data_IF_253969980473
#
_entry.id   IF_253969980473
#
_cell.length_a   1.000
_cell.length_b   1.000
_cell.length_c   1.000
_cell.angle_alpha   90.00
_cell.angle_beta   90.00
_cell.angle_gamma   90.00
#
_symmetry.space_group_name_H-M   'P 1'
#
loop_
_entity.id
_entity.type
_entity.pdbx_description
1 polymer ?
#
# COMPACT_ATOMS: atom_id res chain seq x y z
N UNK A 1 -6.91 15.37 4.67
CA UNK A 1 -7.98 16.53 5.22
C UNK A 1 -7.78 17.03 5.93
N UNK A 2 -6.57 17.69 6.19
CA UNK A 2 -6.41 19.07 7.51
C UNK A 2 -6.48 20.21 7.10
N UNK A 3 -5.61 20.84 5.88
CA UNK A 3 -6.23 21.92 5.09
C UNK A 3 -7.43 22.54 4.73
N UNK A 4 -8.34 21.69 4.83
CA UNK A 4 -9.97 21.82 4.38
C UNK A 4 -10.83 22.11 5.72
N UNK A 5 -10.49 21.23 6.43
CA UNK A 5 -11.50 21.42 8.31
C UNK A 5 -11.16 21.54 9.10
N UNK A 6 -9.23 21.96 9.49
CA UNK A 6 -8.81 22.40 10.65
C UNK A 6 -9.23 21.85 11.50
N UNK A 7 -9.63 20.11 11.73
CA UNK A 7 -9.89 19.64 12.82
C UNK A 7 -9.46 18.25 12.54
N UNK A 8 -8.58 17.51 13.47
CA UNK A 8 -8.25 16.13 12.93
C UNK A 8 -9.38 15.44 13.52
N UNK A 9 -10.05 14.65 12.40
CA UNK A 9 -11.15 13.48 12.98
C UNK A 9 -10.49 12.15 13.09
N UNK A 10 -10.70 11.41 14.11
CA UNK A 10 -10.12 9.86 13.75
C UNK A 10 -10.46 9.33 12.39
N UNK A 11 -11.34 10.04 11.61
CA UNK A 11 -11.67 9.20 10.28
C UNK A 11 -10.65 10.05 9.29
N UNK A 12 -10.59 11.19 9.95
CA UNK A 12 -8.89 11.34 8.97
C UNK A 12 -7.68 11.13 8.73
N UNK A 13 -7.70 10.76 9.87
CA UNK A 13 -6.26 9.53 10.18
C UNK A 13 -6.41 8.24 9.54
N UNK A 14 -7.39 7.39 9.87
CA UNK A 14 -7.78 5.81 9.44
C UNK A 14 -7.59 6.05 8.14
N UNK A 15 -8.26 7.11 7.28
CA UNK A 15 -8.17 7.64 5.56
C UNK A 15 -7.01 7.88 5.15
N UNK A 16 -6.48 8.78 5.96
CA UNK A 16 -4.95 9.07 5.28
C UNK A 16 -4.31 7.46 6.28
N UNK A 17 -3.48 7.26 6.78
CA UNK A 17 -3.13 5.56 7.05
C UNK A 17 -3.66 4.55 5.70
N UNK A 18 -5.03 4.57 5.71
CA UNK A 18 -4.69 3.60 4.39
C UNK A 18 -4.27 4.05 3.08
N UNK A 19 -4.34 5.37 2.67
CA UNK A 19 -3.71 6.03 1.36
C UNK A 19 -2.24 5.88 1.72
N UNK A 20 -1.71 5.98 2.93
CA UNK A 20 -0.08 6.08 3.10
C UNK A 20 0.49 4.71 2.98
N UNK A 21 -0.62 3.83 3.49
CA UNK A 21 0.36 2.27 3.73
C UNK A 21 0.17 2.12 1.93
N UNK A 22 -0.62 2.28 0.99
CA UNK A 22 -0.59 1.95 -0.19
C UNK A 22 0.78 2.53 -0.84
N UNK A 23 0.77 4.11 -0.49
CA UNK A 23 1.93 4.84 -1.34
C UNK A 23 3.47 4.17 -0.59
N UNK A 24 3.80 3.50 0.93
CA UNK A 24 4.73 2.86 1.37
C UNK A 24 4.72 1.39 0.24
N UNK A 25 3.76 0.95 0.76
CA UNK A 25 3.39 -0.47 -0.51
C UNK A 25 4.34 -0.14 -1.83
N UNK A 26 4.05 0.74 -2.45
CA UNK A 26 4.62 1.14 -3.93
C UNK A 26 6.23 1.53 -3.62
N UNK A 27 6.59 1.88 -2.75
CA UNK A 27 7.96 2.25 -2.31
C UNK A 27 8.69 1.43 -1.64
N UNK A 28 8.23 0.26 -1.03
CA UNK A 28 8.92 -0.88 -0.85
C UNK A 28 8.88 -1.93 -1.55
N UNK A 29 8.17 -2.32 -2.89
CA UNK A 29 7.91 -2.39 -3.59
C UNK A 29 9.45 -2.15 -4.78
N UNK A 30 9.50 -0.78 -5.27
CA UNK A 30 10.10 -0.04 -6.09
C UNK A 30 11.78 -0.45 -5.21
N UNK A 31 11.79 -0.56 -3.74
CA UNK A 31 13.13 -0.58 -2.98
C UNK A 31 13.69 -2.17 -2.93
N UNK A 32 12.63 -3.02 -3.26
CA UNK A 32 12.75 -4.68 -3.28
C UNK A 32 13.42 -4.89 -4.51
N UNK A 33 12.82 -4.73 -5.78
CA UNK A 33 13.39 -4.52 -6.84
C UNK A 33 15.02 -4.54 -6.96
N UNK A 34 15.52 -2.65 -6.17
CA UNK A 34 16.77 -2.48 -6.07
C UNK A 34 17.66 -2.98 -5.32
N UNK A 35 17.41 -3.68 -4.48
CA UNK A 35 18.78 -4.79 -3.69
C UNK A 35 19.72 -5.39 -4.38
N UNK A 36 19.64 -6.02 -5.31
CA UNK A 36 20.82 -6.20 -5.71
C UNK A 36 21.42 -5.59 -6.05
N UNK A 37 21.02 -4.45 -6.92
CA UNK A 37 21.78 -3.34 -6.94
C UNK A 37 22.78 -2.45 -6.46
N UNK A 38 21.69 -2.17 -5.43
CA UNK A 38 21.68 -1.30 -4.13
C UNK A 38 23.00 -1.79 -3.26
N UNK A 39 23.09 -3.56 -2.80
CA UNK A 39 23.67 -3.99 -2.21
C UNK A 39 25.16 -3.84 -2.78
N UNK A 40 25.32 -3.96 -4.47
CA UNK A 40 26.67 -3.92 -5.52
C UNK A 40 27.43 -2.67 -4.97
N UNK A 41 26.66 -1.58 -4.59
CA UNK A 41 27.20 -0.37 -4.59
C UNK A 41 27.17 0.50 -3.03
N UNK A 42 27.31 -0.50 -2.33
CA UNK A 42 27.39 -0.15 -1.24
C UNK A 42 26.09 0.40 -0.16
N UNK A 43 25.09 0.92 -0.85
CA UNK A 43 24.33 1.83 -0.65
C UNK A 43 23.20 0.92 0.76
N UNK A 44 23.03 2.23 1.76
CA UNK A 44 22.21 1.34 3.07
C UNK A 44 20.57 1.96 2.71
N UNK A 45 19.85 0.97 2.06
CA UNK A 45 18.54 1.52 2.10
C UNK A 45 17.81 0.41 3.10
N UNK A 46 16.40 0.74 3.67
CA UNK A 46 15.88 -0.18 4.66
C UNK A 46 15.66 -1.68 4.08
N UNK A 47 15.27 -1.48 2.57
CA UNK A 47 15.66 -2.97 1.76
C UNK A 47 16.48 -3.51 2.23
N UNK A 48 17.70 -3.53 2.27
CA UNK A 48 19.08 -3.57 2.30
C UNK A 48 19.20 -4.45 3.85
N UNK A 49 18.68 -3.33 4.41
CA UNK A 49 19.01 -3.77 5.70
C UNK A 49 18.03 -4.82 6.73
N UNK A 50 16.44 -4.92 5.85
CA UNK A 50 16.27 -5.79 6.25
C UNK A 50 15.90 -7.39 5.52
N UNK A 51 16.65 -7.09 4.05
CA UNK A 51 16.54 -8.12 3.23
C UNK A 51 15.17 -8.34 2.66
N UNK A 52 15.53 -9.03 1.54
CA UNK A 52 14.66 -9.81 0.64
C UNK A 52 13.47 -10.13 1.51
N UNK A 53 13.30 -11.68 1.92
CA UNK A 53 11.96 -12.11 2.70
C UNK A 53 11.34 -10.83 3.63
N UNK A 54 11.83 -10.19 4.44
CA UNK A 54 11.27 -9.36 5.10
C UNK A 54 10.69 -8.38 4.79
N UNK A 55 11.74 -7.58 3.75
CA UNK A 55 10.98 -6.36 2.69
C UNK A 55 9.41 -6.62 2.07
N UNK A 56 9.97 -8.16 1.32
CA UNK A 56 8.18 -8.94 0.75
C UNK A 56 7.13 -8.76 2.20
N UNK A 57 7.63 -9.19 3.33
CA UNK A 57 6.56 -9.51 4.47
C UNK A 57 6.28 -8.23 4.77
N UNK A 58 6.79 -7.37 5.18
CA UNK A 58 6.46 -5.79 5.07
C UNK A 58 5.20 -4.68 3.87
N UNK A 59 5.82 -5.58 2.93
CA UNK A 59 4.37 -5.52 1.27
C UNK A 59 3.42 -5.68 1.76
N UNK A 60 3.39 -7.22 2.02
CA UNK A 60 2.27 -7.69 2.55
C UNK A 60 1.13 -6.74 3.67
N UNK A 61 2.05 -7.02 4.36
CA UNK A 61 1.64 -5.90 6.09
C UNK A 61 0.71 -5.00 5.56
N UNK A 62 1.69 -4.23 4.75
CA UNK A 62 0.84 -2.73 4.56
C UNK A 62 -0.64 -2.79 3.70
N UNK A 63 -0.91 -3.91 3.08
CA UNK A 63 -2.17 -4.30 2.26
C UNK A 63 -3.44 -4.22 3.56
N UNK A 64 -2.62 -5.29 4.49
CA UNK A 64 -3.36 -6.05 5.55
C UNK A 64 -3.48 -4.34 6.54
N UNK A 65 -2.87 -3.52 7.14
CA UNK A 65 -2.74 -2.52 7.31
C UNK A 65 -3.95 -1.51 6.77
N UNK A 66 -3.85 -1.46 5.27
CA UNK A 66 -4.72 -0.52 4.51
C UNK A 66 -6.40 -1.25 4.86
N UNK A 67 -6.22 -2.35 4.62
CA UNK A 67 -7.71 -2.73 4.79
C UNK A 67 -8.26 -2.56 6.32
N UNK A 68 -7.23 -2.89 7.41
CA UNK A 68 -7.85 -2.66 8.75
C UNK A 68 -8.43 -0.98 8.85
N UNK A 69 -7.20 -0.23 8.09
CA UNK A 69 -7.59 1.36 8.27
C UNK A 69 -9.26 1.31 7.80
N UNK A 70 -9.47 1.05 6.48
CA UNK A 70 -10.42 0.73 5.47
C UNK A 70 -11.81 0.65 6.38
N UNK A 71 -11.94 -0.49 7.23
CA UNK A 71 -12.92 -1.14 8.17
C UNK A 71 -12.75 -0.42 9.25
N UNK A 72 -12.21 0.59 9.68
CA UNK A 72 -11.81 1.30 10.70
C UNK A 72 -13.09 2.84 10.29
N UNK A 73 -12.59 3.27 9.25
CA UNK A 73 -13.39 4.23 8.14
C UNK A 73 -14.75 3.98 8.33
N UNK A 74 -14.78 2.44 7.86
CA UNK A 74 -16.23 2.08 8.06
C UNK A 74 -16.87 2.61 9.09
N UNK A 75 -16.74 2.14 10.15
CA UNK A 75 -17.45 2.38 11.94
C UNK A 75 -17.38 3.72 11.76
N UNK A 76 -17.47 4.81 11.11
CA UNK A 76 -17.63 6.15 11.38
C UNK A 76 -18.42 6.13 9.84
N UNK A 77 -18.00 5.79 8.56
CA UNK A 77 -19.09 5.91 7.16
C UNK A 77 -19.08 4.84 6.32
N UNK A 78 -20.26 4.12 6.87
CA UNK A 78 -20.24 2.77 6.28
C UNK A 78 -19.99 2.43 4.66
N UNK A 79 -20.32 3.88 3.56
CA UNK A 79 -19.70 3.89 2.43
C UNK A 79 -18.73 3.45 2.43
N UNK A 80 -17.34 3.90 3.04
CA UNK A 80 -15.56 3.61 3.38
C UNK A 80 -15.55 2.38 2.80
N UNK A 81 -16.66 0.98 2.69
CA UNK A 81 -16.24 -0.29 3.08
C UNK A 81 -15.58 -0.86 1.40
N UNK A 82 -16.92 -0.11 0.76
CA UNK A 82 -16.49 -0.09 -0.70
C UNK A 82 -14.42 0.41 -0.99
N UNK A 83 -14.16 0.95 -0.06
CA UNK A 83 -12.95 0.85 -0.44
C UNK A 83 -12.11 -0.61 -0.33
N UNK A 84 -12.16 -1.06 0.08
CA UNK A 84 -11.61 -2.80 0.10
C UNK A 84 -12.07 -3.56 -1.29
N UNK A 85 -12.79 -3.07 -1.87
CA UNK A 85 -12.91 -3.54 -3.33
C UNK A 85 -11.51 -3.15 -4.02
N UNK A 86 -11.19 -1.76 -4.06
CA UNK A 86 -10.00 -1.45 -4.61
C UNK A 86 -8.44 -1.95 -4.16
N UNK A 87 -8.46 -2.27 -2.92
CA UNK A 87 -7.36 -3.84 -2.51
C UNK A 87 -7.48 -5.14 -3.55
N UNK A 88 -8.45 -5.09 -3.70
CA UNK A 88 -8.69 -6.53 -4.58
C UNK A 88 -7.95 -6.85 -5.66
N UNK A 89 -7.45 -5.50 -6.33
CA UNK A 89 -6.56 -5.28 -7.72
C UNK A 89 -5.47 -5.88 -7.08
N UNK A 90 -5.02 -5.76 -6.03
CA UNK A 90 -3.87 -6.05 -5.50
C UNK A 90 -3.29 -7.41 -5.44
N UNK A 91 -4.71 -8.49 -5.24
CA UNK A 91 -4.33 -9.82 -5.35
C UNK A 91 -3.15 -10.33 -6.41
N UNK A 92 -3.23 -10.34 -7.71
CA UNK A 92 -2.30 -10.79 -8.53
C UNK A 92 -0.79 -10.31 -7.95
N UNK A 93 -0.76 -9.03 -7.71
CA UNK A 93 0.84 -8.47 -7.09
C UNK A 93 1.03 -9.38 -6.00
N UNK A 94 0.33 -8.97 -4.88
CA UNK A 94 0.33 -10.38 -3.65
C UNK A 94 1.25 -12.01 -3.90
N UNK A 95 0.50 -12.52 -5.00
CA UNK A 95 0.30 -13.82 -5.29
C UNK A 95 1.82 -13.76 -6.24
N UNK A 96 2.20 -12.76 -6.96
CA UNK A 96 3.88 -12.77 -7.68
C UNK A 96 4.73 -12.22 -6.52
N UNK A 97 4.73 -11.31 -5.36
CA UNK A 97 5.61 -11.10 -4.31
C UNK A 97 5.80 -12.08 -3.92
N UNK A 98 4.69 -13.38 -3.23
CA UNK A 98 4.93 -14.27 -2.26
C UNK A 98 5.84 -15.07 -3.26
N UNK A 99 5.76 -15.36 -4.46
CA UNK A 99 6.07 -16.27 -5.33
C UNK A 99 7.29 -16.31 -5.44
N UNK A 100 8.30 -14.99 -5.02
CA UNK A 100 9.53 -14.85 -4.63
C UNK A 100 9.83 -14.02 -6.23
N UNK A 101 9.20 -13.35 -6.64
CA UNK A 101 9.54 -12.43 -8.21
C UNK A 101 10.44 -11.63 -8.04
N UNK A 102 11.07 -11.62 -9.01
CA UNK A 102 12.45 -11.03 -9.27
C UNK A 102 12.50 -10.51 -10.59
N UNK A 103 13.06 -9.34 -10.66
CA UNK A 103 13.72 -8.15 -11.47
C UNK A 103 12.49 -7.83 -12.33
N UNK A 104 12.26 -8.29 -13.70
CA UNK A 104 10.87 -7.59 -14.23
C UNK A 104 9.91 -7.91 -13.94
N UNK A 105 9.69 -9.37 -13.20
CA UNK A 105 8.59 -9.13 -12.43
C UNK A 105 7.82 -8.21 -11.27
N UNK A 106 8.59 -7.78 -10.66
CA UNK A 106 8.54 -6.64 -9.75
C UNK A 106 8.16 -5.23 -10.50
N UNK A 107 8.66 -5.17 -11.61
CA UNK A 107 8.02 -4.09 -12.55
C UNK A 107 6.87 -4.39 -12.91
N UNK A 108 5.72 -5.33 -13.22
CA UNK A 108 5.03 -5.91 -12.98
C UNK A 108 3.86 -5.38 -11.80
N UNK A 109 4.46 -5.78 -10.90
CA UNK A 109 4.25 -5.87 -9.53
C UNK A 109 4.37 -4.20 -8.88
N UNK A 110 5.09 -3.29 -9.17
CA UNK A 110 4.99 -1.91 -9.18
C UNK A 110 3.66 -1.50 -9.85
N UNK A 111 3.78 -1.52 -11.39
CA UNK A 111 2.29 -1.49 -12.04
C UNK A 111 1.04 -1.55 -11.12
N UNK A 112 1.04 -2.35 -11.13
CA UNK A 112 -0.68 -3.65 -10.36
C UNK A 112 -0.69 -2.39 -8.46
N UNK A 113 0.85 -2.46 -7.98
CA UNK A 113 0.51 -1.29 -6.62
C UNK A 113 0.38 -0.22 -7.13
N UNK A 114 0.96 0.43 -8.23
CA UNK A 114 -0.53 1.73 -8.33
C UNK A 114 -1.45 2.04 -8.84
N UNK A 115 -1.74 0.93 -9.47
CA UNK A 115 -3.22 1.01 -9.94
C UNK A 115 -3.73 0.16 -9.05
N UNK A 116 -3.58 -0.56 -7.70
CA UNK A 116 -4.65 -0.49 -6.73
C UNK A 116 -4.33 0.84 -5.98
N UNK A 117 -3.20 2.04 -5.48
CA UNK A 117 -3.18 2.79 -4.53
C UNK A 117 -4.60 3.62 -5.58
N UNK A 118 -4.41 3.71 -7.26
CA UNK A 118 -5.47 4.48 -7.67
C UNK A 118 -7.02 4.19 -7.36
N UNK A 119 -6.96 2.97 -7.66
CA UNK A 119 -8.43 1.90 -7.60
C UNK A 119 -9.12 2.18 -5.88
N UNK A 120 -7.87 2.15 -4.95
CA UNK A 120 -8.63 2.32 -3.47
C UNK A 120 -9.05 3.72 -3.46
N UNK A 121 -8.44 4.62 -3.99
CA UNK A 121 -8.32 5.98 -3.36
C UNK A 121 -9.47 6.76 -3.62
N UNK A 122 -9.69 6.36 -4.69
CA UNK A 122 -10.98 6.91 -5.70
C UNK A 122 -12.38 5.77 -4.88
N UNK A 123 -12.37 4.86 -5.09
CA UNK A 123 -13.50 4.15 -4.45
C UNK A 123 -13.67 4.46 -2.58
N UNK A 124 -12.67 4.40 -2.03
CA UNK A 124 -12.50 5.14 -0.61
C UNK A 124 -13.07 6.58 -0.60
N UNK A 125 -12.77 7.37 -1.10
CA UNK A 125 -12.94 8.56 -1.41
C UNK A 125 -14.60 8.95 -1.54
N UNK A 126 -15.00 8.39 -2.77
CA UNK A 126 -16.52 7.90 -2.89
C UNK A 126 -17.18 7.54 -1.81
N UNK A 127 -16.92 6.22 -1.13
CA UNK A 127 -17.70 5.97 -0.34
C UNK A 127 -17.55 6.74 1.28
N UNK A 128 -16.84 7.29 1.49
CA UNK A 128 -16.89 8.78 2.44
C UNK A 128 -17.76 9.70 2.36
N UNK A 129 -17.90 10.02 0.96
CA UNK A 129 -19.10 10.59 0.71
C UNK A 129 -20.80 10.69 0.69
N UNK A 130 -21.20 9.14 1.31
CA UNK A 130 -22.26 8.81 1.80
C UNK A 130 -22.16 8.23 2.81
#
# INVERSE_FOLDING_TARGET
MFAVTQHITLLCVYASVAVGCLAVALLVINNLRDIPGDTKVGKVTLAVRLGDKKTRSVYILLFVACGAAIVLCALSRRGAIVGLLGIMVAAPAIRTVRGGASGRELIAVLGITGKTQMATGLLLSLGLLI
#
